data_IF_317184038587
#
_entry.id   IF_317184038587
#
_cell.length_a   1.000
_cell.length_b   1.000
_cell.length_c   1.000
_cell.angle_alpha   90.00
_cell.angle_beta   90.00
_cell.angle_gamma   90.00
#
_symmetry.space_group_name_H-M   'P 1'
#
loop_
_entity.id
_entity.type
_entity.pdbx_description
1 polymer ?
#
# COMPACT_ATOMS: atom_id res chain seq x y z
N UNK A 1 7.92 0.87 26.54
CA UNK A 1 7.23 1.56 25.99
C UNK A 1 7.33 0.85 24.39
N UNK A 2 6.10 0.28 23.91
CA UNK A 2 6.54 -0.08 22.49
C UNK A 2 6.17 1.07 21.42
N UNK A 3 7.10 1.43 20.94
CA UNK A 3 7.42 2.52 19.66
C UNK A 3 6.36 1.97 18.95
N UNK A 4 5.14 2.80 19.08
CA UNK A 4 4.12 2.44 18.32
C UNK A 4 4.96 3.84 16.47
N UNK A 5 5.72 2.62 15.91
CA UNK A 5 5.98 3.45 14.13
C UNK A 5 4.74 4.33 13.86
N UNK A 6 4.84 4.96 13.73
CA UNK A 6 3.75 6.66 13.30
C UNK A 6 3.73 5.85 11.34
N UNK A 7 1.84 6.13 11.52
CA UNK A 7 1.76 5.48 9.89
C UNK A 7 3.09 6.20 8.99
N UNK A 8 3.30 7.68 8.82
CA UNK A 8 4.13 8.01 7.93
C UNK A 8 5.09 7.25 7.62
N UNK A 9 5.86 6.26 9.06
CA UNK A 9 7.37 5.96 8.84
C UNK A 9 6.68 4.59 8.35
N UNK A 10 5.71 3.64 8.47
CA UNK A 10 5.47 2.83 7.49
C UNK A 10 5.62 3.23 6.23
N UNK A 11 4.73 4.13 5.83
CA UNK A 11 4.53 4.59 4.50
C UNK A 11 6.12 5.11 3.95
N UNK A 12 7.42 5.48 4.72
CA UNK A 12 8.11 5.50 4.15
C UNK A 12 9.41 4.46 3.55
N UNK A 13 9.11 3.51 4.79
CA UNK A 13 9.42 2.23 4.36
C UNK A 13 8.92 1.46 3.77
N UNK A 14 7.74 1.14 3.11
CA UNK A 14 7.03 0.66 2.08
C UNK A 14 7.52 1.51 0.72
N UNK A 15 7.86 2.80 0.53
CA UNK A 15 8.69 2.95 -0.18
C UNK A 15 9.99 2.80 -0.57
N UNK A 16 10.80 2.77 0.39
CA UNK A 16 12.09 2.29 0.14
C UNK A 16 11.89 0.75 -0.12
N UNK A 17 11.13 -0.12 0.36
CA UNK A 17 10.91 -1.60 -0.52
C UNK A 17 10.45 -1.51 -1.58
N UNK A 18 9.66 -0.48 -2.33
CA UNK A 18 9.58 -0.67 -3.53
C UNK A 18 9.93 0.22 -4.27
N UNK A 19 11.16 0.81 -3.98
CA UNK A 19 12.69 0.81 -4.49
C UNK A 19 13.51 0.02 -4.73
N UNK A 20 13.60 -1.07 -4.01
CA UNK A 20 14.11 -1.65 -4.37
C UNK A 20 13.71 -2.92 -5.28
N UNK A 21 12.40 -3.56 -4.67
CA UNK A 21 11.54 -4.05 -5.94
C UNK A 21 10.66 -3.36 -6.11
N UNK A 22 10.08 -3.05 -7.23
CA UNK A 22 8.98 -2.63 -7.72
C UNK A 22 8.17 -3.09 -8.05
N UNK A 23 8.49 -4.46 -8.25
CA UNK A 23 7.12 -5.06 -8.85
C UNK A 23 6.15 -6.10 -7.54
N UNK A 24 6.30 -5.49 -6.72
CA UNK A 24 6.23 -5.98 -5.21
C UNK A 24 4.82 -5.66 -5.10
N UNK A 25 3.78 -6.57 -5.66
CA UNK A 25 1.99 -6.49 -5.17
C UNK A 25 1.76 -6.47 -3.66
N UNK A 26 2.43 -7.15 -2.91
CA UNK A 26 2.61 -7.07 -1.72
C UNK A 26 3.07 -5.65 -0.89
N UNK A 27 3.74 -5.49 -1.33
CA UNK A 27 4.39 -4.17 -0.76
C UNK A 27 3.41 -2.82 -1.30
N UNK A 28 3.03 -2.86 -2.32
CA UNK A 28 1.87 -1.69 -3.25
C UNK A 28 0.65 -1.59 -2.68
N UNK A 29 0.12 -3.22 -1.97
CA UNK A 29 -1.03 -3.22 -1.27
C UNK A 29 -0.92 -3.11 -0.17
N UNK A 30 0.36 -3.09 0.80
CA UNK A 30 0.74 -2.55 2.05
C UNK A 30 0.42 -1.14 2.24
N UNK A 31 1.29 -0.79 1.57
CA UNK A 31 1.60 1.35 1.39
C UNK A 31 -0.10 1.33 0.84
N UNK A 32 -1.19 0.59 0.00
CA UNK A 32 -2.57 1.20 -0.07
C UNK A 32 -3.19 1.53 1.05
N UNK A 33 -2.91 0.16 2.02
CA UNK A 33 -3.48 0.24 3.25
C UNK A 33 -3.04 1.27 4.57
N UNK A 34 -2.14 1.56 4.43
CA UNK A 34 -1.09 2.77 5.11
C UNK A 34 -1.38 3.86 4.91
N UNK A 35 -1.59 4.19 3.32
CA UNK A 35 -2.17 5.71 2.89
C UNK A 35 -3.69 5.81 3.24
N UNK A 36 -4.27 4.53 3.34
CA UNK A 36 -5.63 4.99 3.94
C UNK A 36 -6.12 5.52 5.25
N UNK A 37 -5.10 5.11 6.23
CA UNK A 37 -4.78 5.57 7.64
C UNK A 37 -4.37 6.78 7.72
N UNK A 38 -3.93 7.06 6.64
CA UNK A 38 -3.64 8.83 6.39
C UNK A 38 -4.73 9.32 5.87
N UNK A 39 -6.07 9.08 5.20
CA UNK A 39 -6.80 9.69 4.83
C UNK A 39 -6.60 10.17 3.34
N UNK A 40 -5.06 9.27 3.04
CA UNK A 40 -4.72 9.68 1.49
C UNK A 40 -5.38 9.03 0.41
N UNK A 41 -6.44 8.95 0.00
CA UNK A 41 -7.58 8.27 -1.00
C UNK A 41 -6.66 8.29 -1.85
N UNK A 42 -6.50 8.98 -2.86
CA UNK A 42 -6.11 8.88 -4.02
C UNK A 42 -4.65 8.21 -4.11
N UNK A 43 -4.13 8.30 -3.37
CA UNK A 43 -2.47 7.61 -3.41
C UNK A 43 -2.69 6.23 -3.21
N UNK A 44 -3.75 6.02 -2.05
CA UNK A 44 -4.11 4.72 -2.28
C UNK A 44 -4.54 3.87 -3.27
N UNK A 45 -5.53 4.38 -3.68
CA UNK A 45 -6.18 3.88 -5.01
C UNK A 45 -5.24 3.51 -6.00
N UNK A 46 -4.07 4.56 -6.48
CA UNK A 46 -3.27 4.22 -6.79
C UNK A 46 -1.99 2.85 -6.61
N UNK A 47 -1.98 2.95 -5.41
CA UNK A 47 -1.16 1.48 -4.87
C UNK A 47 -1.75 0.41 -5.14
N UNK A 48 -3.13 0.08 -4.91
CA UNK A 48 -3.86 -0.80 -4.97
C UNK A 48 -3.54 -1.36 -6.62
N UNK A 49 -4.25 -0.35 -7.28
CA UNK A 49 -4.14 -0.40 -8.74
C UNK A 49 -2.58 -1.35 -9.15
N UNK A 50 -1.55 -0.78 -8.92
CA UNK A 50 -0.69 -1.21 -9.03
C UNK A 50 0.21 -2.79 -9.12
N UNK A 51 -1.16 -3.07 -7.22
CA UNK A 51 -1.05 -4.00 -6.50
C UNK A 51 -1.77 -4.87 -7.41
N UNK A 52 -2.72 -4.65 -8.13
CA UNK A 52 -3.58 -5.27 -9.34
C UNK A 52 -2.91 -5.58 -10.21
N UNK A 53 -1.85 -4.77 -11.04
CA UNK A 53 -1.14 -4.87 -12.05
C UNK A 53 0.28 -5.77 -11.71
N UNK A 54 0.44 -5.79 -10.94
CA UNK A 54 1.43 -6.73 -10.42
C UNK A 54 1.05 -7.83 -10.18
N UNK A 55 -0.36 -8.84 -9.42
CA UNK A 55 -0.76 -9.79 -9.24
C UNK A 55 -2.43 -9.59 -8.80
N UNK A 56 -2.92 -9.80 -10.63
CA UNK A 56 -4.45 -9.74 -10.89
C UNK A 56 -4.84 -10.96 -10.06
N UNK A 57 -4.21 -11.60 -8.97
CA UNK A 57 -5.09 -12.83 -8.20
C UNK A 57 -5.34 -12.35 -7.22
N UNK A 58 -4.57 -10.87 -6.28
CA UNK A 58 -4.94 -10.58 -4.98
C UNK A 58 -6.24 -9.84 -4.88
N UNK A 59 -7.08 -10.67 -4.47
CA UNK A 59 -8.88 -10.01 -4.24
C UNK A 59 -8.57 -8.92 -3.36
N UNK A 60 -7.52 -9.14 -1.88
CA UNK A 60 -7.82 -7.79 -1.10
C UNK A 60 -7.26 -6.76 -1.92
N UNK A 61 -6.49 -6.63 -3.18
CA UNK A 61 -6.29 -5.00 -3.50
C UNK A 61 -7.82 -4.96 -4.21
N UNK A 62 -8.13 -5.17 -4.78
CA UNK A 62 -9.51 -5.29 -5.42
C UNK A 62 -10.84 -5.07 -4.47
N UNK A 63 -10.74 -6.00 -3.78
CA UNK A 63 -11.66 -5.35 -1.87
C UNK A 63 -11.74 -3.73 -1.34
N UNK A 64 -10.54 -3.52 -1.19
CA UNK A 64 -9.67 -2.11 -0.50
C UNK A 64 -10.11 -0.91 -2.10
N UNK A 65 -9.97 -1.61 -2.77
CA UNK A 65 -10.25 0.15 -4.19
C UNK A 65 -11.38 0.46 -4.31
N UNK A 66 -12.42 -0.52 -4.05
CA UNK A 66 -13.83 -1.20 -4.07
C UNK A 66 -14.39 -0.21 -3.07
N UNK A 67 -13.46 0.07 -2.01
CA UNK A 67 -14.08 0.41 -0.78
C UNK A 67 -13.60 1.83 -0.12
N UNK A 68 -12.47 2.67 -1.15
CA UNK A 68 -11.92 3.80 -1.06
C UNK A 68 -12.84 4.67 -2.31
#
# INVERSE_FOLDING_TARGET
>A
MTETVSTEQVVTEFRKRLAENPGCAMTHYNLGIALIKLHQWNDAAAEFLAAIAESPELAEAYINLSGI
#
